data_IF_933640882626
#
_entry.id   IF_933640882626
#
_cell.length_a   1.000
_cell.length_b   1.000
_cell.length_c   1.000
_cell.angle_alpha   90.00
_cell.angle_beta   90.00
_cell.angle_gamma   90.00
#
_symmetry.space_group_name_H-M   'P 1'
#
loop_
_entity.id
_entity.type
_entity.pdbx_description
1 polymer ?
#
# COMPACT_ATOMS: atom_id res chain seq x y z
N UNK A 1 -18.39 -0.16 -21.37
CA UNK A 1 -18.56 0.51 -20.90
C UNK A 1 -17.77 1.63 -21.26
N UNK A 2 -18.20 3.03 -20.68
CA UNK A 2 -17.11 4.24 -21.15
C UNK A 2 -16.22 3.95 -19.48
N UNK A 3 -15.09 4.95 -19.68
CA UNK A 3 -14.22 4.84 -18.14
C UNK A 3 -14.54 5.40 -17.35
N UNK A 4 -15.84 6.48 -17.72
CA UNK A 4 -16.80 7.31 -16.85
C UNK A 4 -17.41 6.17 -15.89
N UNK A 5 -18.20 5.25 -17.11
CA UNK A 5 -18.95 4.56 -16.16
C UNK A 5 -18.27 3.77 -15.12
N UNK A 6 -16.88 3.11 -16.07
CA UNK A 6 -16.15 2.37 -14.84
C UNK A 6 -15.65 2.80 -13.35
N UNK A 7 -15.48 4.00 -13.47
CA UNK A 7 -15.19 4.70 -13.01
C UNK A 7 -16.01 5.01 -11.80
N UNK A 8 -17.58 5.29 -12.20
CA UNK A 8 -18.91 5.35 -11.39
C UNK A 8 -19.18 4.44 -10.33
N UNK A 9 -18.93 2.87 -11.23
CA UNK A 9 -19.22 1.75 -10.94
C UNK A 9 -18.14 1.38 -9.57
N UNK A 10 -17.09 1.49 -9.84
CA UNK A 10 -15.85 0.53 -8.73
C UNK A 10 -15.60 1.77 -7.56
N UNK A 11 -16.22 3.17 -7.88
CA UNK A 11 -16.11 3.88 -6.92
C UNK A 11 -14.68 4.49 -6.90
N UNK A 12 -14.43 5.14 -8.05
CA UNK A 12 -13.03 5.90 -8.48
C UNK A 12 -12.95 7.02 -8.85
N UNK A 13 -11.98 7.86 -9.55
CA UNK A 13 -11.83 8.97 -10.47
C UNK A 13 -10.88 7.82 -11.90
N UNK A 14 -11.28 9.01 -12.71
CA UNK A 14 -11.18 8.44 -14.04
C UNK A 14 -9.23 8.64 -14.12
N UNK A 15 -9.03 9.65 -12.96
CA UNK A 15 -7.30 9.80 -13.25
C UNK A 15 -6.66 8.61 -12.75
N UNK A 16 -7.23 7.56 -11.50
CA UNK A 16 -6.69 6.59 -11.26
C UNK A 16 -6.57 5.31 -12.00
N UNK A 17 -7.47 5.53 -13.42
CA UNK A 17 -7.91 4.47 -14.00
C UNK A 17 -6.79 4.42 -15.09
N UNK A 18 -6.76 5.87 -15.75
CA UNK A 18 -5.89 6.29 -16.58
C UNK A 18 -4.24 5.71 -15.68
N UNK A 19 -4.11 6.60 -14.67
CA UNK A 19 -2.99 5.30 -13.75
C UNK A 19 -2.63 4.43 -14.10
N UNK A 20 -3.50 3.56 -14.10
CA UNK A 20 -3.16 1.70 -13.60
C UNK A 20 -3.08 1.14 -15.06
N UNK A 21 -3.71 1.99 -16.34
CA UNK A 21 -3.69 1.99 -17.46
C UNK A 21 -2.46 1.97 -17.85
N UNK A 22 -1.75 2.91 -17.42
CA UNK A 22 -0.49 3.66 -18.17
C UNK A 22 0.64 2.95 -17.38
N UNK A 23 0.69 2.50 -16.00
CA UNK A 23 1.62 1.69 -15.65
C UNK A 23 1.25 -0.13 -15.82
N UNK A 24 0.43 -0.65 -16.67
CA UNK A 24 0.61 -1.93 -17.36
C UNK A 24 -0.62 -2.88 -16.96
N UNK A 25 -1.06 -2.07 -15.39
CA UNK A 25 -2.02 -3.63 -14.55
C UNK A 25 -3.01 -3.72 -15.23
N UNK A 26 -3.77 -2.70 -15.88
CA UNK A 26 -5.09 -2.73 -16.58
C UNK A 26 -5.13 -2.01 -18.31
N UNK A 27 -5.73 -2.78 -18.73
CA UNK A 27 -6.23 -2.05 -20.15
C UNK A 27 -7.30 -2.61 -20.22
N UNK A 28 -8.14 -1.27 -21.24
CA UNK A 28 -9.59 -1.45 -22.21
C UNK A 28 -9.73 -2.43 -22.58
N UNK A 29 -10.94 -3.31 -22.52
CA UNK A 29 -11.20 -4.06 -23.81
C UNK A 29 -11.20 -4.73 -24.89
N UNK A 30 -11.10 -2.94 -25.53
CA UNK A 30 -11.56 -2.51 -26.92
C UNK A 30 -11.08 -0.87 -26.97
N UNK A 31 -10.41 -0.18 -28.26
CA UNK A 31 -10.31 0.78 -28.66
C UNK A 31 -10.91 1.39 -29.84
N UNK A 32 -12.06 2.12 -29.88
CA UNK A 32 -12.67 2.69 -31.38
C UNK A 32 -11.31 3.62 -31.80
N UNK A 33 -11.11 2.61 -33.09
CA UNK A 33 -9.80 3.31 -34.01
C UNK A 33 -10.25 4.51 -34.72
N UNK A 34 -8.92 5.98 -34.63
CA UNK A 34 -9.29 7.03 -34.74
C UNK A 34 -10.04 7.99 -34.03
N UNK A 35 -10.88 7.29 -32.83
CA UNK A 35 -11.63 8.44 -31.57
C UNK A 35 -10.92 8.66 -30.66
N UNK A 36 -9.58 7.20 -30.22
CA UNK A 36 -9.72 6.77 -28.75
C UNK A 36 -10.27 6.51 -27.55
N UNK A 37 -11.53 6.27 -28.06
CA UNK A 37 -12.18 5.98 -27.09
C UNK A 37 -12.27 4.50 -26.78
N UNK A 38 -12.44 4.44 -25.51
CA UNK A 38 -11.98 3.08 -25.00
C UNK A 38 -13.31 2.16 -24.33
N UNK A 39 -13.20 1.08 -24.57
CA UNK A 39 -14.81 0.20 -24.31
C UNK A 39 -13.52 -0.50 -23.15
N UNK A 40 -14.84 -0.68 -22.00
CA UNK A 40 -14.58 -1.80 -20.67
C UNK A 40 -15.37 -2.62 -20.97
N UNK A 41 -15.21 -3.51 -20.08
CA UNK A 41 -16.29 -4.58 -19.73
C UNK A 41 -16.31 -5.24 -18.77
N UNK A 42 -17.11 -6.24 -17.95
CA UNK A 42 -17.40 -6.66 -16.56
C UNK A 42 -16.25 -7.16 -16.08
N UNK A 43 -15.01 -7.68 -16.79
CA UNK A 43 -13.61 -8.38 -16.38
C UNK A 43 -13.25 -6.66 -16.07
N UNK A 44 -12.88 -5.91 -16.91
CA UNK A 44 -12.24 -4.87 -16.76
C UNK A 44 -12.26 -4.37 -15.52
N UNK A 45 -13.94 -4.00 -15.10
CA UNK A 45 -14.20 -4.05 -13.58
C UNK A 45 -13.45 -5.01 -12.11
N UNK A 46 -13.75 -6.06 -12.36
CA UNK A 46 -13.48 -7.26 -11.94
C UNK A 46 -11.83 -6.78 -11.81
N UNK A 47 -11.41 -6.95 -12.48
CA UNK A 47 -9.47 -6.62 -12.76
C UNK A 47 -9.41 -5.20 -11.53
N UNK A 48 -10.15 -4.16 -11.79
CA UNK A 48 -9.94 -2.96 -10.98
C UNK A 48 -10.37 -3.04 -9.54
N UNK A 49 -11.81 -3.70 -9.69
CA UNK A 49 -11.57 -3.83 -7.78
C UNK A 49 -10.62 -4.67 -7.02
N UNK A 50 -10.21 -5.51 -8.07
CA UNK A 50 -9.17 -6.86 -7.43
C UNK A 50 -7.60 -5.39 -7.00
N UNK A 51 -7.64 -4.72 -8.02
CA UNK A 51 -6.11 -4.00 -7.82
C UNK A 51 -6.46 -3.01 -6.55
N UNK A 52 -7.54 -2.31 -6.62
CA UNK A 52 -7.81 -1.38 -5.24
C UNK A 52 -8.21 -2.09 -3.64
N UNK A 53 -8.68 -3.55 -3.99
CA UNK A 53 -8.78 -4.33 -2.94
C UNK A 53 -6.97 -4.73 -2.25
N UNK A 54 -6.13 -5.17 -3.26
CA UNK A 54 -4.86 -5.48 -3.14
C UNK A 54 -4.03 -4.29 -2.84
N UNK A 55 -3.98 -2.91 -3.08
CA UNK A 55 -3.66 -1.32 -2.81
C UNK A 55 -4.67 -1.34 -1.43
N UNK A 56 -5.60 -1.78 -0.87
CA UNK A 56 -5.93 -1.44 0.47
C UNK A 56 -5.20 -1.77 1.47
N UNK A 57 -4.68 -3.21 1.26
CA UNK A 57 -3.71 -4.59 1.88
C UNK A 57 -2.60 -4.38 2.09
N UNK A 58 -2.05 -3.00 1.54
CA UNK A 58 -0.40 -2.94 1.10
C UNK A 58 0.41 -3.25 0.21
N UNK A 59 -0.55 -3.77 -0.98
CA UNK A 59 0.50 -4.46 -1.58
C UNK A 59 0.65 -3.06 -3.04
N UNK A 60 2.19 -3.40 -3.33
CA UNK A 60 2.70 -2.42 -3.80
C UNK A 60 2.39 -2.64 -5.41
N UNK A 61 2.39 -1.88 -6.31
CA UNK A 61 2.00 -1.69 -7.98
C UNK A 61 2.89 -3.28 -8.67
N UNK A 62 4.22 -3.62 -8.11
CA UNK A 62 4.80 -4.61 -8.69
C UNK A 62 4.26 -5.80 -7.94
N UNK A 63 3.63 -6.20 -6.77
CA UNK A 63 3.29 -7.15 -5.83
C UNK A 63 1.48 -7.40 -6.23
N UNK A 64 0.57 -6.31 -7.16
CA UNK A 64 -0.31 -6.53 -7.36
C UNK A 64 -0.06 -7.37 -9.13
N UNK A 65 1.02 -6.54 -9.94
CA UNK A 65 1.45 -7.03 -10.58
C UNK A 65 1.72 -8.86 -11.09
N UNK A 66 2.61 -9.02 -10.28
CA UNK A 66 2.55 -10.57 -9.79
C UNK A 66 1.65 -11.28 -9.60
N UNK A 67 0.38 -10.96 -8.68
CA UNK A 67 -0.66 -11.36 -8.38
C UNK A 67 -1.54 -11.59 -9.63
N UNK A 68 -1.87 -10.42 -10.38
CA UNK A 68 -2.38 -10.73 -11.68
C UNK A 68 -1.55 -11.62 -12.40
N UNK A 69 -0.83 -11.84 -12.77
CA UNK A 69 0.31 -12.64 -13.66
C UNK A 69 -0.07 -13.90 -13.16
N UNK A 70 -0.01 -14.51 -11.87
CA UNK A 70 -0.79 -15.34 -11.40
C UNK A 70 -1.70 -16.07 -11.61
N UNK A 71 -3.00 -14.79 -11.48
CA UNK A 71 -4.52 -15.67 -11.66
C UNK A 71 -4.08 -15.70 -13.28
N UNK A 72 -3.39 -15.85 -14.25
CA UNK A 72 -4.03 -16.51 -15.37
C UNK A 72 -2.89 -18.15 -15.48
N UNK A 73 -2.26 -17.56 -14.56
CA UNK A 73 -1.54 -19.34 -14.66
C UNK A 73 -1.98 -20.52 -14.62
N UNK A 74 -2.68 -21.33 -14.93
CA UNK A 74 -3.56 -22.52 -14.53
C UNK A 74 -2.52 -23.41 -13.23
N UNK A 75 -3.38 -23.75 -13.07
CA UNK A 75 -2.74 -25.42 -11.73
C UNK A 75 -2.57 -24.88 -10.35
N UNK A 76 -0.64 -24.63 -10.84
CA UNK A 76 -0.49 -24.29 -8.90
C UNK A 76 -0.11 -22.99 -8.24
N UNK A 77 -1.17 -21.88 -9.18
CA UNK A 77 -1.38 -21.00 -8.89
C UNK A 77 -1.38 -20.13 -7.37
N UNK A 78 -2.46 -21.00 -7.03
CA UNK A 78 -2.94 -20.90 -5.74
C UNK A 78 -1.67 -20.65 -4.45
N UNK A 79 -1.01 -21.79 -4.62
CA UNK A 79 0.48 -21.83 -3.82
C UNK A 79 1.05 -20.85 -3.89
N UNK A 80 1.22 -20.23 -4.87
CA UNK A 80 2.29 -18.92 -5.33
C UNK A 80 1.37 -17.77 -4.60
N UNK A 81 0.37 -17.53 -4.94
CA UNK A 81 -0.64 -16.65 -4.29
C UNK A 81 -0.57 -16.35 -2.69
N UNK A 82 -0.81 -17.90 -2.50
CA UNK A 82 -0.97 -18.24 -0.42
C UNK A 82 0.79 -17.56 0.08
N UNK A 83 1.58 -17.95 -0.62
CA UNK A 83 3.29 -17.69 -0.42
C UNK A 83 3.54 -15.87 -0.18
N UNK A 84 2.73 -15.41 -1.46
CA UNK A 84 3.11 -14.06 -1.55
C UNK A 84 2.04 -13.43 -0.34
N UNK A 85 0.70 -13.43 -0.07
CA UNK A 85 0.07 -13.44 1.30
C UNK A 85 0.95 -13.67 2.49
N UNK A 86 1.24 -14.74 2.96
CA UNK A 86 1.83 -14.56 3.93
C UNK A 86 3.20 -13.81 4.06
N UNK A 87 3.95 -13.52 2.92
CA UNK A 87 5.32 -12.81 2.54
C UNK A 87 5.02 -10.96 3.19
N UNK A 88 3.83 -10.87 2.46
CA UNK A 88 3.16 -9.62 2.95
C UNK A 88 2.78 -9.24 4.30
N UNK A 89 1.92 -10.36 4.52
CA UNK A 89 1.34 -10.70 6.62
C UNK A 89 2.46 -10.41 7.00
N UNK A 90 3.52 -10.81 6.94
CA UNK A 90 4.86 -11.54 7.94
C UNK A 90 5.64 -9.71 7.66
N UNK A 91 5.59 -9.29 6.80
CA UNK A 91 6.26 -7.63 6.33
C UNK A 91 5.60 -6.82 7.43
N UNK A 92 3.72 -6.72 7.41
CA UNK A 92 3.04 -6.23 8.02
C UNK A 92 3.30 -6.22 9.81
N UNK A 93 3.75 -7.70 10.03
CA UNK A 93 3.76 -8.11 11.20
C UNK A 93 5.27 -7.43 12.08
N UNK A 94 6.58 -7.52 10.89
CA UNK A 94 7.46 -6.84 11.10
C UNK A 94 7.20 -5.04 11.18
N UNK A 95 6.53 -4.79 10.43
CA UNK A 95 6.23 -3.29 10.78
C UNK A 95 5.49 -2.87 12.25
N UNK A 96 4.31 -3.63 12.66
CA UNK A 96 4.12 -3.43 13.90
C UNK A 96 4.93 -3.54 14.95
N UNK A 97 5.61 -4.48 14.74
CA UNK A 97 6.64 -4.39 16.08
C UNK A 97 7.89 -3.46 15.97
N UNK A 98 7.87 -2.61 14.82
CA UNK A 98 8.80 -1.65 14.75
C UNK A 98 7.98 -0.34 15.01
N UNK A 99 6.82 -0.59 15.09
CA UNK A 99 5.59 0.65 15.33
C UNK A 99 5.65 0.67 16.97
N UNK A 100 5.65 -0.61 17.39
CA UNK A 100 5.44 -0.93 18.82
C UNK A 100 6.47 -0.45 19.84
N UNK A 101 8.20 -0.51 19.14
CA UNK A 101 9.14 0.11 19.76
C UNK A 101 9.16 1.49 19.54
N UNK A 102 8.99 2.10 18.76
CA UNK A 102 8.73 3.55 18.18
C UNK A 102 7.92 4.38 19.31
N UNK A 103 6.89 3.67 19.56
CA UNK A 103 5.99 4.28 20.32
C UNK A 103 6.20 3.98 21.80
N UNK A 104 6.56 2.77 22.05
CA UNK A 104 7.13 3.04 23.44
C UNK A 104 8.53 3.84 23.63
N UNK A 105 9.34 4.46 23.02
CA UNK A 105 10.00 5.40 22.75
C UNK A 105 9.88 6.49 23.27
N UNK A 106 8.25 7.00 22.73
CA UNK A 106 7.49 8.11 22.75
C UNK A 106 7.04 8.33 24.17
N UNK A 107 6.65 6.92 24.57
CA UNK A 107 5.64 6.97 25.47
C UNK A 107 6.61 7.47 26.87
N UNK A 108 7.97 7.13 26.93
CA UNK A 108 9.12 7.41 27.92
C UNK A 108 9.60 8.42 27.77
N UNK A 109 9.41 9.30 26.53
CA UNK A 109 10.06 10.59 26.70
C UNK A 109 8.95 11.40 27.56
N UNK A 110 7.38 11.32 26.59
CA UNK A 110 6.52 11.61 27.11
C UNK A 110 6.31 12.22 28.74
N UNK A 111 6.66 10.80 29.10
CA UNK A 111 6.61 10.39 30.89
C UNK A 111 7.49 11.36 31.31
N UNK A 112 8.56 11.14 30.86
CA UNK A 112 9.82 12.22 31.51
C UNK A 112 9.61 13.42 31.27
N UNK A 113 8.85 14.19 30.61
CA UNK A 113 8.67 15.67 30.26
C UNK A 113 7.61 15.64 31.06
N UNK A 114 6.76 14.82 31.58
CA UNK A 114 5.69 15.26 32.28
C UNK A 114 6.22 15.75 33.44
N UNK A 115 7.21 15.20 34.36
CA UNK A 115 8.06 15.55 35.60
C UNK A 115 8.22 16.85 35.72
N UNK A 116 8.66 17.62 34.68
CA UNK A 116 9.51 18.73 34.43
C UNK A 116 8.69 20.20 33.98
N UNK A 117 9.14 21.02 34.24
CA UNK A 117 7.85 22.48 33.68
C UNK A 117 8.77 23.62 32.68
N UNK A 118 10.14 23.39 32.94
CA UNK A 118 11.26 24.02 32.03
C UNK A 118 12.05 23.65 31.30
N UNK A 119 11.46 24.38 30.01
CA UNK A 119 12.60 23.27 28.64
C UNK A 119 13.92 23.21 28.89
N UNK A 120 14.42 23.88 29.60
CA UNK A 120 16.00 23.99 29.82
C UNK A 120 16.39 22.39 30.82
N UNK A 121 15.24 22.34 31.25
CA UNK A 121 15.18 21.01 32.49
C UNK A 121 14.18 20.05 31.88
N UNK A 122 14.04 19.70 30.48
CA UNK A 122 13.08 19.25 30.58
C UNK A 122 14.07 17.59 30.13
N UNK A 123 13.63 16.28 30.79
CA UNK A 123 14.43 14.96 30.97
C UNK A 123 13.75 14.45 29.12
N UNK A 124 12.76 14.70 28.54
CA UNK A 124 12.66 14.12 27.30
C UNK A 124 13.57 14.88 26.20
N UNK A 125 14.32 16.05 26.50
CA UNK A 125 15.55 16.74 25.37
C UNK A 125 16.75 15.48 25.70
N UNK A 126 16.92 15.88 26.99
CA UNK A 126 18.24 15.04 27.46
C UNK A 126 18.20 13.13 26.91
N UNK A 127 16.87 12.76 27.11
CA UNK A 127 17.03 11.75 26.86
C UNK A 127 16.97 10.99 25.15
N UNK A 128 16.63 12.18 24.32
CA UNK A 128 16.32 12.31 22.76
C UNK A 128 17.63 12.40 22.29
N UNK A 129 18.29 13.26 23.13
CA UNK A 129 20.21 13.62 22.24
C UNK A 129 21.08 12.08 22.87
N UNK A 130 20.31 10.96 24.08
CA UNK A 130 21.34 10.21 24.09
C UNK A 130 20.61 8.71 23.22
N UNK A 131 19.49 8.90 22.65
CA UNK A 131 18.77 8.03 21.68
C UNK A 131 19.33 8.07 20.42
N UNK A 132 19.62 9.45 20.19
CA UNK A 132 19.92 9.68 18.49
C UNK A 132 21.57 8.93 18.68
N UNK A 133 22.50 8.64 19.42
CA UNK A 133 23.43 8.38 19.51
C UNK A 133 22.76 6.93 19.03
N UNK A 134 22.48 6.52 19.96
CA UNK A 134 21.96 4.88 19.87
C UNK A 134 21.30 4.67 17.98
N UNK A 135 20.77 5.54 17.49
CA UNK A 135 20.08 5.29 16.19
C UNK A 135 21.30 5.71 15.20
N UNK A 136 22.13 6.13 15.31
CA UNK A 136 23.56 6.66 14.56
C UNK A 136 23.75 4.77 14.46
N UNK A 137 24.20 4.31 15.20
CA UNK A 137 24.58 2.79 15.47
C UNK A 137 24.32 1.56 14.77
N UNK A 138 22.77 2.02 13.89
CA UNK A 138 22.80 0.84 12.83
C UNK A 138 23.43 0.32 11.98
#
# INVERSE_FOLDING_TARGET
MTIGELAKQVGVNIQTIRYYERVGLFSPTHRWPGSGYRDFDDDASLRLRFILSAKELGFTLREIKELIDLRILPGESCAEVKRLLETKRDEIDRRMRELKCLRRGLDELITACGRRRSRSDCPALWAMSAHAGRSATK
#
